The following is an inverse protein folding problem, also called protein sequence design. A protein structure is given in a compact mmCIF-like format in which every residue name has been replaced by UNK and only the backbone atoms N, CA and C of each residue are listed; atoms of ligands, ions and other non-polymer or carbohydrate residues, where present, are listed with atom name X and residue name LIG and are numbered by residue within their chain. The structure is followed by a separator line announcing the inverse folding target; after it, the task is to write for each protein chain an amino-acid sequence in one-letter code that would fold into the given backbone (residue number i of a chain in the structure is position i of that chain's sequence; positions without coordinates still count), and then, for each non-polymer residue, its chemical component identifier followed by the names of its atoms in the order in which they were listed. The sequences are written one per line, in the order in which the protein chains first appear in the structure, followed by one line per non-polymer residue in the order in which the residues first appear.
data_IF_185361441251
#
_entry.id   IF_185361441251
#
_cell.length_a   1.000
_cell.length_b   1.000
_cell.length_c   1.000
_cell.angle_alpha   90.00
_cell.angle_beta   90.00
_cell.angle_gamma   90.00
#
_symmetry.space_group_name_H-M   'P 1'
#
loop_
_entity.id
_entity.type
_entity.pdbx_description
1 polymer ?
#
# COMPACT_ATOMS: atom_id res chain seq x y z
N UNK A 1 16.43 15.18 -17.29
CA UNK A 1 15.96 13.42 -17.86
C UNK A 1 15.31 12.94 -16.29
N UNK A 2 16.03 13.29 -15.61
CA UNK A 2 15.53 12.04 -14.03
C UNK A 2 14.33 13.16 -13.50
N UNK A 3 14.39 14.34 -13.21
CA UNK A 3 13.14 14.76 -13.25
C UNK A 3 12.23 14.83 -13.55
N UNK A 4 11.88 14.74 -15.23
CA UNK A 4 11.01 14.31 -15.75
C UNK A 4 10.51 12.64 -15.88
N UNK A 5 11.49 11.71 -15.77
CA UNK A 5 11.06 10.46 -15.37
C UNK A 5 10.25 10.36 -13.73
N UNK A 6 10.33 11.02 -12.89
CA UNK A 6 10.40 10.99 -11.23
C UNK A 6 8.77 11.52 -11.68
N UNK A 7 8.09 12.80 -12.32
CA UNK A 7 7.41 13.15 -12.54
C UNK A 7 6.05 12.51 -13.35
N UNK A 8 6.87 11.80 -14.58
CA UNK A 8 6.23 10.42 -15.40
C UNK A 8 5.60 9.33 -14.10
N UNK A 9 6.39 8.81 -13.23
CA UNK A 9 5.88 7.86 -11.80
C UNK A 9 5.08 8.47 -11.48
N UNK A 10 5.05 9.61 -10.65
CA UNK A 10 4.02 10.33 -9.31
C UNK A 10 2.83 10.20 -10.52
N UNK A 11 2.60 11.04 -11.72
CA UNK A 11 1.36 11.22 -12.01
C UNK A 11 0.61 9.55 -12.55
N UNK A 12 1.54 8.59 -13.09
CA UNK A 12 1.20 7.14 -12.96
C UNK A 12 0.69 6.93 -12.33
N UNK A 13 1.16 6.58 -10.81
CA UNK A 13 0.93 6.16 -9.70
C UNK A 13 -0.39 7.13 -8.96
N UNK A 14 -0.65 8.53 -9.38
CA UNK A 14 -1.14 9.35 -8.84
C UNK A 14 -2.78 9.20 -8.57
N UNK A 15 -3.54 8.86 -8.69
CA UNK A 15 -5.11 8.14 -8.93
C UNK A 15 -5.28 7.21 -7.75
N UNK A 16 -3.97 6.47 -7.17
CA UNK A 16 -4.17 5.81 -6.07
C UNK A 16 -3.78 6.42 -4.92
N UNK A 17 -2.37 7.35 -5.17
CA UNK A 17 -2.10 8.19 -4.17
C UNK A 17 -3.15 9.14 -3.87
N UNK A 18 -3.96 9.67 -4.44
CA UNK A 18 -4.81 10.70 -3.94
C UNK A 18 -6.47 10.20 -3.67
N UNK A 19 -6.54 8.88 -3.29
CA UNK A 19 -7.68 7.91 -2.47
C UNK A 19 -7.03 8.12 -1.25
N UNK A 20 -5.64 7.21 -1.11
CA UNK A 20 -4.53 7.37 -0.34
C UNK A 20 -4.63 8.56 0.80
N UNK A 21 -3.94 9.76 0.12
CA UNK A 21 -4.38 11.31 0.48
C UNK A 21 -5.49 11.47 1.35
N UNK A 22 -6.65 10.79 0.80
CA UNK A 22 -8.00 11.54 1.06
C UNK A 22 -8.14 10.84 2.01
N UNK A 23 -7.97 9.92 2.37
CA UNK A 23 -8.49 8.48 3.37
C UNK A 23 -7.50 9.11 4.92
N UNK A 24 -5.77 9.97 4.83
CA UNK A 24 -4.83 10.32 5.35
C UNK A 24 -5.39 10.92 6.00
N UNK A 25 -6.31 12.61 5.41
CA UNK A 25 -6.39 13.67 5.55
C UNK A 25 -7.75 13.72 6.34
N UNK A 26 -8.33 12.45 6.21
CA UNK A 26 -9.83 12.27 6.93
C UNK A 26 -9.21 11.62 8.50
N UNK A 27 -8.34 10.82 8.50
CA UNK A 27 -7.49 10.15 9.86
C UNK A 27 -6.97 11.01 10.14
N UNK A 28 -6.13 12.04 9.60
CA UNK A 28 -5.40 13.75 10.55
C UNK A 28 -6.91 14.38 10.96
N UNK A 29 -7.83 14.24 10.44
CA UNK A 29 -8.92 14.83 11.25
C UNK A 29 -9.57 14.12 12.17
N UNK A 30 -9.07 13.16 12.41
CA UNK A 30 -10.30 11.97 13.44
C UNK A 30 -9.22 11.81 14.38
N UNK A 31 -8.15 12.36 14.80
CA UNK A 31 -7.13 12.37 15.60
C UNK A 31 -6.22 11.37 15.33
N UNK A 32 -5.52 10.73 13.84
CA UNK A 32 -4.76 10.14 13.41
C UNK A 32 -3.67 10.79 13.86
N UNK A 33 -2.38 10.38 12.80
CA UNK A 33 -0.78 10.79 12.97
C UNK A 33 -0.77 10.73 11.17
N UNK A 34 0.43 11.62 11.12
CA UNK A 34 0.87 10.81 9.54
C UNK A 34 2.22 11.46 9.64
N UNK A 35 3.43 11.24 8.73
CA UNK A 35 4.65 11.52 8.48
C UNK A 35 5.03 11.21 6.74
N UNK A 36 6.23 11.81 6.60
CA UNK A 36 6.24 11.52 5.16
C UNK A 36 8.20 10.81 5.41
N UNK A 37 8.31 9.33 4.88
CA UNK A 37 9.65 8.64 4.61
C UNK A 37 9.85 8.15 3.41
N UNK A 38 11.29 8.60 2.97
CA UNK A 38 11.60 7.91 1.79
C UNK A 38 10.47 8.60 0.67
N UNK A 39 10.02 9.62 0.67
CA UNK A 39 9.41 9.96 -0.28
C UNK A 39 7.72 9.46 -0.42
N UNK A 40 7.50 8.71 0.58
CA UNK A 40 6.26 8.19 0.69
C UNK A 40 5.55 8.78 2.07
N UNK A 41 3.91 9.28 1.69
CA UNK A 41 2.96 9.99 2.91
C UNK A 41 2.72 8.76 3.34
N UNK A 42 3.17 8.35 4.78
CA UNK A 42 2.22 7.70 5.64
C UNK A 42 1.36 7.75 6.64
N UNK A 43 0.27 7.28 6.77
CA UNK A 43 -0.94 8.33 7.96
C UNK A 43 -1.21 6.68 8.90
N UNK A 44 -1.41 7.10 9.60
CA UNK A 44 -1.83 6.08 10.52
C UNK A 44 -3.03 6.65 12.19
N UNK A 45 -3.83 5.42 12.88
CA UNK A 45 -4.53 5.68 13.46
C UNK A 45 -5.83 6.07 12.99
N UNK A 46 -6.57 7.00 14.10
CA UNK A 46 -8.20 7.75 13.41
C UNK A 46 -8.59 6.50 12.32
N UNK A 47 -9.59 7.29 11.32
CA UNK A 47 -9.99 6.57 10.57
C UNK A 47 -9.31 5.66 9.23
N UNK A 48 -8.26 5.87 9.20
CA UNK A 48 -7.27 5.30 8.59
C UNK A 48 -7.25 3.43 9.14
N UNK A 49 -7.25 3.34 10.51
CA UNK A 49 -7.09 2.34 11.37
C UNK A 49 -8.81 1.83 11.14
N UNK A 50 -9.41 2.19 11.24
CA UNK A 50 -11.03 1.55 10.18
C UNK A 50 -10.72 1.38 8.99
N UNK A 51 -10.62 1.79 8.38
CA UNK A 51 -9.93 1.59 6.73
C UNK A 51 -9.23 0.09 6.97
N UNK A 52 -8.70 0.18 7.01
CA UNK A 52 -7.40 -0.66 7.60
C UNK A 52 -8.15 -2.62 7.90
N UNK A 53 -8.52 -1.82 9.20
CA UNK A 53 -9.38 -3.49 9.63
C UNK A 53 -10.61 -3.67 9.16
N UNK A 54 -10.99 -2.71 7.91
CA UNK A 54 -12.40 -3.61 7.24
C UNK A 54 -12.03 -3.76 5.88
N UNK A 55 -10.54 -4.10 5.23
CA UNK A 55 -10.09 -4.90 4.24
C UNK A 55 -10.27 -6.07 4.40
N UNK A 56 -10.35 -6.97 3.32
CA UNK A 56 -10.64 -8.29 3.75
C UNK A 56 -9.66 -9.17 4.41
N UNK A 57 -8.49 -8.46 5.02
CA UNK A 57 -7.76 -9.03 5.90
C UNK A 57 -7.83 -8.88 7.01
N UNK A 58 -8.87 -8.18 7.46
CA UNK A 58 -9.56 -7.71 8.71
C UNK A 58 -8.69 -7.58 9.81
N UNK A 59 -8.99 -7.72 10.75
CA UNK A 59 -7.79 -7.04 11.85
C UNK A 59 -5.67 -7.66 11.67
N UNK A 60 -5.84 -8.80 10.62
CA UNK A 60 -4.42 -8.99 10.46
C UNK A 60 -4.08 -8.22 9.20
N UNK A 61 -4.92 -7.07 8.80
CA UNK A 61 -3.91 -6.29 7.81
C UNK A 61 -3.46 -4.87 8.24
N UNK A 62 -2.24 -4.73 8.59
CA UNK A 62 -1.12 -4.11 9.16
C UNK A 62 -1.20 -2.36 8.71
N UNK A 63 -1.26 -2.44 7.35
CA UNK A 63 -1.08 -1.46 6.45
C UNK A 63 -1.81 -1.50 4.73
N UNK A 64 -1.48 -0.37 4.59
CA UNK A 64 -2.28 -0.68 2.45
C UNK A 64 -1.62 0.42 2.29
N UNK A 65 -0.67 0.35 0.82
CA UNK A 65 -0.05 1.23 0.02
C UNK A 65 -1.45 1.43 -1.02
N UNK A 66 -1.33 2.65 -1.38
CA UNK A 66 -1.91 3.29 -2.13
C UNK A 66 -1.38 4.28 -3.17
N UNK A 67 -0.59 3.99 -4.36
CA UNK A 67 0.58 4.79 -4.99
C UNK A 67 1.77 5.12 -4.57
N UNK A 68 1.77 6.51 -4.11
CA UNK A 68 3.28 6.47 -2.76
C UNK A 68 2.42 7.21 -1.68
N UNK A 69 1.39 6.62 -1.27
CA UNK A 69 0.78 6.77 0.21
C UNK A 69 0.64 5.16 0.90
N UNK A 70 0.82 5.32 2.58
CA UNK A 70 0.60 4.28 2.77
C UNK A 70 -0.10 4.53 4.07
N UNK A 71 -1.40 3.62 4.58
CA UNK A 71 -2.20 3.70 5.17
C UNK A 71 -2.05 2.53 6.47
N UNK A 72 -2.35 2.83 7.61
CA UNK A 72 -1.87 2.28 8.80
C UNK A 72 -2.56 2.03 10.03
N UNK A 73 -3.11 1.01 10.72
CA UNK A 73 -3.79 1.16 12.15
C UNK A 73 -2.94 1.58 12.95
N UNK A 74 -1.27 1.80 12.97
CA UNK A 74 -0.56 2.30 14.07
C UNK A 74 0.47 2.86 13.40
N UNK A 75 1.26 3.75 14.50
CA UNK A 75 2.65 4.13 13.71
C UNK A 75 3.82 2.72 14.15
N UNK A 76 3.50 1.91 14.64
CA UNK A 76 4.19 1.56 15.22
C UNK A 76 4.46 -0.53 14.21
N UNK A 77 3.11 -0.35 13.93
CA UNK A 77 2.56 -0.97 12.40
C UNK A 77 3.57 -0.42 11.05
N UNK A 78 3.44 0.47 11.32
CA UNK A 78 4.00 1.25 9.48
C UNK A 78 5.79 1.34 10.18
N UNK A 79 6.31 1.54 10.82
CA UNK A 79 7.30 1.19 11.02
C UNK A 79 8.04 -0.35 11.12
N UNK A 80 7.23 -1.27 11.65
CA UNK A 80 7.48 -2.96 11.19
C UNK A 80 7.01 -3.36 9.50
N UNK A 81 6.15 -2.63 8.56
CA UNK A 81 5.94 -2.59 7.64
C UNK A 81 6.45 -1.90 6.34
N UNK A 82 7.50 -1.19 6.89
CA UNK A 82 7.72 -0.09 6.02
C UNK A 82 8.70 -0.64 5.06
N UNK A 83 9.48 -1.69 4.84
CA UNK A 83 10.31 -2.10 3.95
C UNK A 83 9.39 -2.78 2.87
N UNK A 84 8.07 -3.81 3.78
CA UNK A 84 7.31 -4.37 2.56
C UNK A 84 6.65 -3.50 1.73
N UNK A 85 5.63 -2.44 2.71
CA UNK A 85 4.85 -1.08 1.78
C UNK A 85 6.13 -0.50 1.01
N UNK A 86 7.00 -0.44 0.91
CA UNK A 86 8.03 0.17 -0.24
C UNK A 86 7.94 -0.47 -1.49
N UNK A 87 7.92 -2.10 -1.36
CA UNK A 87 7.79 -2.99 -2.53
C UNK A 87 6.13 -2.44 -3.01
N UNK A 88 5.49 -1.92 -2.69
CA UNK A 88 4.18 -1.98 -3.15
C UNK A 88 3.96 -0.40 -4.00
N UNK A 89 4.60 0.21 -3.06
CA UNK A 89 5.01 1.66 -3.77
C UNK A 89 5.64 1.44 -5.07
N UNK A 90 6.98 0.62 -4.82
CA UNK A 90 7.45 0.36 -6.57
C UNK A 90 6.65 -0.57 -7.68
N UNK A 91 5.71 -1.38 -6.75
CA UNK A 91 4.94 -1.98 -7.99
C UNK A 91 3.53 -1.09 -8.32
N UNK A 92 2.81 0.29 -7.39
CA UNK A 92 2.36 1.32 -8.43
C UNK A 92 2.96 2.41 -8.94
N UNK A 93 4.37 2.28 -8.64
CA UNK A 93 5.39 2.99 -9.91
C UNK A 93 5.21 2.13 -11.47
N UNK A 94 5.51 0.83 -11.53
CA UNK A 94 5.33 0.33 -12.62
C UNK A 94 3.81 0.07 -13.14
N UNK A 95 2.97 -0.26 -12.29
CA UNK A 95 1.61 -0.57 -13.02
C UNK A 95 0.41 0.34 -12.77
N UNK A 96 0.53 1.59 -11.98
CA UNK A 96 -0.24 2.83 -12.14
C UNK A 96 -1.51 2.48 -11.71
N UNK A 97 -2.28 3.09 -12.63
CA UNK A 97 -4.06 2.65 -12.24
C UNK A 97 -4.04 0.84 -12.22
N UNK A 98 -3.34 0.05 -13.58
CA UNK A 98 -3.57 -1.34 -13.19
C UNK A 98 -3.07 -2.00 -12.08
N UNK A 99 -2.37 -1.62 -11.15
CA UNK A 99 -1.72 -1.88 -9.77
C UNK A 99 -3.31 -2.69 -9.04
N UNK A 100 -3.92 -2.51 -8.90
CA UNK A 100 -5.54 -2.95 -8.26
C UNK A 100 -6.01 -3.97 -9.03
N UNK A 101 -6.42 -3.51 -10.06
CA UNK A 101 -6.86 -4.84 -11.11
C UNK A 101 -5.70 -6.11 -11.34
N UNK A 102 -4.67 -5.77 -11.46
CA UNK A 102 -3.81 -6.52 -11.37
C UNK A 102 -3.15 -7.90 -10.53
N UNK A 103 -3.31 -6.67 -8.87
CA UNK A 103 -3.52 -7.49 -7.95
C UNK A 103 -4.72 -8.51 -7.54
N UNK A 104 -5.97 -7.80 -7.54
CA UNK A 104 -7.30 -8.93 -7.70
C UNK A 104 -7.27 -9.80 -8.47
N UNK A 105 -7.06 -9.85 -10.10
CA UNK A 105 -7.19 -10.34 -11.02
C UNK A 105 -6.02 -12.15 -10.34
N UNK A 106 -4.68 -11.48 -9.89
CA UNK A 106 -3.93 -12.22 -9.58
C UNK A 106 -4.07 -13.43 -7.93
N UNK A 107 -5.03 -12.59 -7.69
CA UNK A 107 -5.47 -13.01 -6.33
C UNK A 107 -6.91 -14.12 -6.15
N UNK A 108 -7.26 -13.86 -7.41
CA UNK A 108 -8.73 -14.67 -7.97
C UNK A 108 -7.82 -15.63 -8.60
N UNK A 109 -6.68 -15.74 -9.51
CA UNK A 109 -6.28 -16.95 -10.46
C UNK A 109 -6.15 -17.68 -9.51
N UNK A 110 -4.73 -17.73 -8.28
CA UNK A 110 -4.91 -18.09 -7.20
C UNK A 110 -5.63 -18.99 -6.50
N UNK A 111 -6.63 -18.09 -5.70
CA UNK A 111 -7.56 -18.69 -5.27
C UNK A 111 -8.22 -20.10 -6.11
N UNK A 112 -8.97 -19.51 -7.56
CA UNK A 112 -9.42 -20.65 -8.09
C UNK A 112 -8.19 -21.92 -8.55
N UNK A 113 -6.91 -21.40 -8.35
CA UNK A 113 -6.31 -23.03 -8.53
C UNK A 113 -6.12 -23.35 -6.98
N UNK A 114 -6.65 -23.10 -6.04
CA UNK A 114 -6.96 -23.93 -4.63
C UNK A 114 -6.40 -23.36 -3.61
N UNK A 115 -5.13 -21.89 -4.21
CA UNK A 115 -4.45 -21.05 -3.40
C UNK A 115 -5.06 -20.41 -2.15
N UNK A 116 -3.75 -19.86 -1.62
CA UNK A 116 -4.31 -19.36 -0.64
C UNK A 116 -4.37 -17.46 -1.25
N UNK A 117 -5.38 -16.86 -1.40
CA UNK A 117 -5.23 -15.45 -2.30
C UNK A 117 -4.44 -14.67 -2.21
N UNK A 118 -4.17 -14.02 -0.98
CA UNK A 118 -3.34 -13.37 -0.04
C UNK A 118 -1.94 -13.93 -0.45
N UNK A 119 -1.69 -14.86 0.85
CA UNK A 119 -0.50 -15.62 1.17
C UNK A 119 0.49 -15.87 -0.28
N UNK A 120 -0.04 -16.15 -1.32
CA UNK A 120 0.23 -17.14 -2.75
C UNK A 120 -0.02 -16.03 -3.65
N UNK A 121 -0.08 -14.54 -3.94
CA UNK A 121 -0.43 -13.53 -5.00
C UNK A 121 1.12 -13.47 -4.66
N UNK A 122 1.22 -13.32 -6.39
CA UNK A 122 2.49 -12.70 -6.72
C UNK A 122 3.10 -11.58 -6.28
N UNK A 123 1.94 -10.76 -5.95
CA UNK A 123 2.93 -9.27 -5.70
C UNK A 123 3.23 -8.88 -4.08
N UNK A 124 2.32 -10.04 -3.41
CA UNK A 124 2.80 -10.54 -1.61
C UNK A 124 3.98 -10.83 -1.60
N UNK A 125 4.20 -12.24 -2.39
CA UNK A 125 5.58 -13.20 -2.39
C UNK A 125 6.84 -11.77 -2.52
N UNK A 126 6.06 -11.22 -3.81
CA UNK A 126 7.77 -10.32 -4.02
C UNK A 126 7.83 -9.47 -2.64
N UNK A 127 6.51 -9.01 -2.19
CA UNK A 127 6.62 -8.39 -1.37
C UNK A 127 7.67 -8.61 0.40
N UNK A 128 7.35 -9.71 0.57
CA UNK A 128 8.02 -10.75 1.25
C UNK A 128 9.18 -11.26 1.16
N UNK A 129 10.02 -11.34 0.05
CA UNK A 129 10.75 -11.87 -0.33
C UNK A 129 11.72 -10.81 -0.46
N UNK A 130 11.50 -9.43 -0.59
CA UNK A 130 12.67 -8.21 -0.58
C UNK A 130 12.46 -7.81 0.68
N UNK A 131 11.96 -7.87 1.82
CA UNK A 131 11.72 -7.69 3.17
C UNK A 131 12.34 -8.28 3.89
N UNK A 132 12.43 -9.74 3.42
CA UNK A 132 13.56 -10.44 4.15
C UNK A 132 15.12 -10.48 3.21
N UNK A 133 15.41 -9.77 2.55
CA UNK A 133 16.58 -9.69 2.63
C UNK A 133 17.26 -8.12 3.34
N UNK A 134 16.58 -7.49 4.00
CA UNK A 134 17.34 -6.28 4.49
C UNK A 134 17.39 -6.30 6.13
#
# INVERSE_FOLDING_TARGET
MKTLRRTAVLLWASPYSAIGLTIGAIGLATGGGGRVRDGVAEFHGGFTRWVVRHSPLGENCGAITLGHTVIGQTEAILDFAHHHELVHVRQFERWGPLMGPAYVGASIVVWLAGGRAYLDNPFEKEAFEKESIV
#
